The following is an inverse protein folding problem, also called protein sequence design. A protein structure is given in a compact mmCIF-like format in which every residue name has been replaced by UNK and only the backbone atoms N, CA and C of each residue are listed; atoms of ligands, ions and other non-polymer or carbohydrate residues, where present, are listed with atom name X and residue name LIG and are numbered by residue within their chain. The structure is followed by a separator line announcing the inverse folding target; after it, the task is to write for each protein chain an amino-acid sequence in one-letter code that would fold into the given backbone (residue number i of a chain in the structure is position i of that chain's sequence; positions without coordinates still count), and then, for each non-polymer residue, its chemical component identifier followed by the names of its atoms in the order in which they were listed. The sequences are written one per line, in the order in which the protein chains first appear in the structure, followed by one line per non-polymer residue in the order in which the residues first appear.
data_IF_827035460329
#
_entry.id   IF_827035460329
#
_cell.length_a   1.000
_cell.length_b   1.000
_cell.length_c   1.000
_cell.angle_alpha   90.00
_cell.angle_beta   90.00
_cell.angle_gamma   90.00
#
_symmetry.space_group_name_H-M   'P 1'
#
loop_
_entity.id
_entity.type
_entity.pdbx_description
1 polymer ?
#
# COMPACT_ATOMS: atom_id res chain seq x y z
N UNK A 1 -39.76 -1.58 -14.15
CA UNK A 1 -39.86 -2.83 -15.40
C UNK A 1 -40.99 -2.80 -15.92
N UNK A 2 -42.04 -3.33 -15.30
CA UNK A 2 -43.72 -3.26 -15.88
C UNK A 2 -44.33 -2.01 -15.91
N UNK A 3 -44.03 -0.64 -15.23
CA UNK A 3 -44.73 0.56 -15.30
C UNK A 3 -43.98 0.92 -16.54
N UNK A 4 -42.38 1.15 -16.37
CA UNK A 4 -41.73 1.45 -17.59
C UNK A 4 -42.36 1.37 -18.63
N UNK A 5 -42.52 0.01 -19.14
CA UNK A 5 -42.72 -0.77 -20.25
C UNK A 5 -44.53 -0.60 -20.35
N UNK A 6 -45.53 0.09 -19.52
CA UNK A 6 -46.40 0.06 -19.86
C UNK A 6 -46.60 1.66 -20.34
N UNK A 7 -45.79 1.98 -19.21
CA UNK A 7 -45.58 3.93 -20.24
C UNK A 7 -44.87 4.50 -21.16
N UNK A 8 -44.29 3.44 -21.65
CA UNK A 8 -43.42 3.34 -22.88
C UNK A 8 -44.06 3.35 -24.02
N UNK A 9 -44.98 2.02 -23.71
CA UNK A 9 -46.18 1.39 -24.32
C UNK A 9 -45.35 0.67 -25.49
N UNK A 10 -44.41 -0.75 -25.18
CA UNK A 10 -43.68 -1.79 -25.32
C UNK A 10 -43.77 -2.36 -24.06
N UNK A 11 -43.07 -3.88 -24.90
CA UNK A 11 -42.72 -5.16 -24.15
C UNK A 11 -41.94 -4.75 -22.87
N UNK A 12 -42.50 -5.80 -22.04
CA UNK A 12 -41.43 -6.02 -20.90
C UNK A 12 -39.66 -6.44 -21.44
N UNK A 13 -39.94 -7.18 -22.33
CA UNK A 13 -38.27 -7.87 -22.69
C UNK A 13 -37.52 -6.43 -23.51
N UNK A 14 -38.31 -5.75 -24.00
CA UNK A 14 -38.10 -4.21 -25.04
C UNK A 14 -37.11 -3.34 -23.96
N UNK A 15 -38.01 -3.03 -23.05
CA UNK A 15 -37.37 -2.12 -21.78
C UNK A 15 -36.23 -3.36 -21.35
N UNK A 16 -36.01 -4.33 -20.86
CA UNK A 16 -34.91 -5.14 -21.12
C UNK A 16 -33.95 -4.64 -21.49
N UNK A 17 -34.01 -5.27 -22.87
CA UNK A 17 -32.96 -4.93 -23.91
C UNK A 17 -32.18 -3.72 -24.16
N UNK A 18 -33.40 -2.32 -24.39
CA UNK A 18 -33.03 -1.04 -23.97
C UNK A 18 -31.98 -0.29 -22.90
N UNK A 19 -32.22 -1.20 -21.97
CA UNK A 19 -31.32 -0.78 -20.96
C UNK A 19 -30.06 -1.78 -20.59
N UNK A 20 -30.23 -3.11 -21.36
CA UNK A 20 -28.93 -4.01 -21.11
C UNK A 20 -28.01 -3.60 -22.73
N UNK A 21 -28.52 -3.39 -23.65
CA UNK A 21 -28.28 -3.59 -24.57
C UNK A 21 -28.45 -2.71 -25.50
N UNK A 22 -28.43 -1.40 -25.13
CA UNK A 22 -28.95 -0.47 -26.58
C UNK A 22 -29.16 -0.50 -27.49
N UNK A 23 -27.88 -0.62 -28.13
CA UNK A 23 -27.86 -1.00 -29.48
C UNK A 23 -28.43 -1.55 -30.71
N UNK A 24 -29.27 -2.49 -29.10
CA UNK A 24 -29.98 -3.69 -30.60
C UNK A 24 -31.49 -3.09 -30.29
N UNK A 25 -31.88 -1.92 -29.91
CA UNK A 25 -33.41 -1.13 -29.70
C UNK A 25 -32.76 -0.10 -30.62
N UNK A 26 -33.76 0.25 -30.98
CA UNK A 26 -33.57 1.98 -32.29
C UNK A 26 -34.02 2.76 -31.50
N UNK A 27 -33.32 4.50 -31.91
CA UNK A 27 -33.22 4.92 -31.21
C UNK A 27 -34.60 5.24 -30.27
N UNK A 28 -35.25 6.18 -31.52
CA UNK A 28 -36.92 6.53 -30.89
C UNK A 28 -37.43 5.54 -29.89
N UNK A 29 -37.25 4.09 -29.88
CA UNK A 29 -37.99 3.53 -28.76
C UNK A 29 -36.75 3.94 -27.71
N UNK A 30 -36.15 3.54 -27.84
CA UNK A 30 -34.81 4.09 -26.41
C UNK A 30 -35.04 5.26 -25.71
N UNK A 31 -35.64 6.15 -26.48
CA UNK A 31 -35.61 7.62 -26.07
C UNK A 31 -37.30 7.04 -25.08
N UNK A 32 -38.16 6.61 -25.55
CA UNK A 32 -39.58 6.73 -24.83
C UNK A 32 -39.17 5.51 -23.94
N UNK A 33 -38.23 5.24 -23.90
CA UNK A 33 -37.97 3.85 -22.90
C UNK A 33 -37.12 4.75 -21.52
N UNK A 34 -36.29 5.72 -21.67
CA UNK A 34 -35.71 6.51 -21.04
C UNK A 34 -36.82 7.76 -20.56
N UNK A 35 -37.56 8.16 -21.65
CA UNK A 35 -38.30 9.16 -20.80
C UNK A 35 -39.50 8.43 -19.32
N UNK A 36 -39.86 7.44 -20.11
CA UNK A 36 -40.70 6.68 -19.13
C UNK A 36 -40.00 6.36 -17.77
N UNK A 37 -38.96 6.03 -17.82
CA UNK A 37 -37.55 5.31 -16.78
C UNK A 37 -37.46 6.83 -15.56
N UNK A 38 -37.02 7.95 -16.68
CA UNK A 38 -36.94 9.10 -15.49
C UNK A 38 -38.33 9.38 -14.98
N UNK A 39 -39.31 9.47 -15.94
CA UNK A 39 -40.60 10.09 -15.17
C UNK A 39 -41.05 9.32 -13.94
N UNK A 40 -40.82 7.94 -14.19
CA UNK A 40 -40.89 7.26 -12.49
C UNK A 40 -40.28 6.82 -11.32
N UNK A 41 -38.86 7.83 -12.11
CA UNK A 41 -37.84 7.42 -11.20
C UNK A 41 -37.43 6.00 -10.93
N UNK A 42 -37.49 4.87 -12.02
CA UNK A 42 -36.92 3.68 -12.21
C UNK A 42 -35.79 3.64 -12.30
N UNK A 43 -35.06 3.18 -11.14
CA UNK A 43 -33.56 3.15 -11.06
C UNK A 43 -33.44 1.45 -11.62
N UNK A 44 -33.16 0.61 -12.44
CA UNK A 44 -32.64 -0.85 -12.74
C UNK A 44 -32.43 -1.35 -11.54
N UNK A 45 -32.76 -2.79 -11.26
CA UNK A 45 -32.22 -3.41 -9.74
C UNK A 45 -30.81 -4.41 -10.40
N UNK A 46 -30.15 -4.00 -9.85
CA UNK A 46 -28.23 -4.48 -10.00
C UNK A 46 -28.66 -6.19 -9.96
N UNK A 47 -29.43 -6.35 -8.55
CA UNK A 47 -29.51 -7.68 -8.17
C UNK A 47 -30.72 -8.70 -9.24
N UNK A 48 -31.57 -7.98 -9.45
CA UNK A 48 -32.38 -8.92 -10.55
C UNK A 48 -31.78 -8.99 -12.05
N UNK A 49 -30.77 -8.12 -12.00
CA UNK A 49 -29.86 -8.25 -13.49
C UNK A 49 -28.75 -9.19 -13.35
N UNK A 50 -28.23 -8.96 -11.93
CA UNK A 50 -27.01 -9.93 -11.54
C UNK A 50 -27.39 -11.65 -11.95
N UNK A 51 -28.74 -11.89 -11.35
CA UNK A 51 -29.70 -13.09 -11.18
C UNK A 51 -29.99 -13.63 -12.82
N UNK A 52 -30.13 -12.76 -13.52
CA UNK A 52 -30.77 -12.71 -14.80
C UNK A 52 -29.54 -13.12 -15.50
N UNK A 53 -28.10 -12.31 -15.32
CA UNK A 53 -26.87 -12.76 -16.00
C UNK A 53 -25.76 -13.38 -15.48
N UNK A 54 -26.32 -14.13 -14.09
CA UNK A 54 -25.58 -14.80 -13.75
C UNK A 54 -23.53 -13.95 -13.25
N UNK A 55 -24.03 -12.71 -13.23
CA UNK A 55 -22.51 -11.85 -13.09
C UNK A 55 -22.87 -11.55 -12.07
N UNK A 56 -21.81 -11.39 -11.20
CA UNK A 56 -21.94 -10.02 -10.09
C UNK A 56 -20.54 -9.20 -10.76
N UNK A 57 -20.69 -8.08 -10.74
CA UNK A 57 -20.20 -6.48 -10.81
C UNK A 57 -19.32 -6.30 -9.77
N UNK A 58 -19.50 -6.93 -8.75
CA UNK A 58 -18.45 -6.35 -7.53
C UNK A 58 -17.25 -7.14 -7.27
N UNK A 59 -16.13 -6.23 -7.34
CA UNK A 59 -14.62 -6.49 -6.52
C UNK A 59 -14.61 -6.02 -4.96
N UNK A 60 -14.40 -7.44 -4.12
CA UNK A 60 -14.13 -7.53 -2.99
C UNK A 60 -12.45 -7.41 -2.42
N UNK A 61 -12.55 -6.25 -1.99
CA UNK A 61 -11.09 -5.80 -1.32
C UNK A 61 -10.79 -6.50 0.16
N UNK A 62 -9.91 -6.96 0.32
CA UNK A 62 -9.78 -7.85 1.43
C UNK A 62 -8.70 -6.84 2.12
N UNK A 63 -9.30 -6.27 3.75
CA UNK A 63 -7.98 -5.25 4.32
C UNK A 63 -7.62 -6.56 5.25
N UNK A 64 -5.70 -6.31 5.82
CA UNK A 64 -4.80 -6.94 6.50
C UNK A 64 -5.94 -6.96 8.13
N UNK A 65 -6.99 -5.95 8.34
CA UNK A 65 -7.55 -5.72 9.12
C UNK A 65 -7.64 -4.25 9.58
N UNK A 66 -7.83 -3.29 10.49
CA UNK A 66 -8.61 -2.22 10.62
C UNK A 66 -7.77 -1.50 9.66
N UNK A 67 -8.64 -0.21 9.08
CA UNK A 67 -8.35 0.88 7.88
C UNK A 67 -7.60 1.97 8.56
N UNK A 68 -7.44 1.78 10.31
CA UNK A 68 -7.48 3.02 11.22
C UNK A 68 -5.51 3.01 11.26
N UNK A 69 -4.43 3.86 10.55
CA UNK A 69 -3.39 3.81 10.94
C UNK A 69 -2.89 4.99 11.38
N UNK A 70 -3.60 5.81 12.22
CA UNK A 70 -3.04 6.85 12.72
C UNK A 70 -2.91 8.28 11.55
N UNK A 71 -1.46 8.71 11.42
CA UNK A 71 -1.40 9.79 10.52
C UNK A 71 -1.32 9.00 8.72
N UNK A 72 -0.90 7.74 8.71
CA UNK A 72 -0.80 6.97 7.34
C UNK A 72 -2.44 7.20 6.91
N UNK A 73 -1.55 7.22 5.66
CA UNK A 73 -3.15 7.50 4.57
C UNK A 73 -2.89 6.84 3.50
N UNK A 74 -2.03 6.19 3.71
CA UNK A 74 -1.83 4.88 2.54
C UNK A 74 -3.04 4.11 2.33
N UNK A 75 -3.72 3.88 3.04
CA UNK A 75 -4.86 2.71 2.75
C UNK A 75 -5.66 3.27 1.85
N UNK A 76 -6.64 4.80 2.71
CA UNK A 76 -7.63 5.19 2.28
C UNK A 76 -6.91 5.56 1.05
N UNK A 77 -6.25 6.20 0.36
CA UNK A 77 -5.43 6.92 -0.78
C UNK A 77 -5.78 5.58 -1.36
N UNK A 78 -4.68 4.71 -1.09
CA UNK A 78 -5.10 3.22 -2.21
C UNK A 78 -6.36 2.98 -2.69
N UNK A 79 -7.22 2.64 -1.62
CA UNK A 79 -8.57 2.69 -1.72
C UNK A 79 -9.40 3.39 -2.91
N UNK A 80 -9.14 4.70 -2.40
CA UNK A 80 -9.95 5.42 -3.45
C UNK A 80 -9.04 5.38 -5.05
N UNK A 81 -8.32 5.07 -5.41
CA UNK A 81 -7.54 4.93 -6.45
C UNK A 81 -8.25 3.70 -6.80
N UNK A 82 -8.33 2.44 -6.57
CA UNK A 82 -8.57 1.27 -6.99
C UNK A 82 -10.26 1.79 -7.51
N UNK A 83 -10.69 2.40 -6.42
CA UNK A 83 -12.18 2.48 -6.80
C UNK A 83 -13.19 3.38 -7.90
N UNK A 84 -11.99 4.62 -8.29
CA UNK A 84 -11.84 5.30 -9.49
C UNK A 84 -11.71 4.59 -10.51
N UNK A 85 -10.38 3.44 -10.48
CA UNK A 85 -10.38 2.53 -11.49
C UNK A 85 -11.36 1.40 -11.76
N UNK A 86 -11.87 0.70 -10.96
CA UNK A 86 -12.96 0.00 -10.80
C UNK A 86 -14.09 0.79 -11.12
N UNK A 87 -14.49 1.32 -11.35
CA UNK A 87 -15.97 3.17 -11.64
C UNK A 87 -15.77 2.73 -12.91
N UNK A 88 -14.54 3.08 -13.60
CA UNK A 88 -14.39 3.44 -14.83
C UNK A 88 -15.06 2.32 -15.84
N UNK A 89 -14.41 1.24 -15.15
CA UNK A 89 -14.93 -0.28 -15.64
C UNK A 89 -16.16 -0.78 -15.29
N UNK A 90 -16.96 -0.21 -14.55
CA UNK A 90 -18.13 -0.36 -14.12
C UNK A 90 -18.67 -1.71 -13.19
N UNK A 91 -17.68 -1.78 -12.19
CA UNK A 91 -17.66 -2.62 -11.22
C UNK A 91 -17.33 -1.77 -10.15
N UNK A 92 -17.99 -2.24 -9.02
CA UNK A 92 -18.24 -1.91 -7.44
C UNK A 92 -16.84 -2.44 -6.56
N UNK A 93 -16.86 -1.69 -6.16
CA UNK A 93 -15.97 -1.78 -4.72
C UNK A 93 -16.76 -2.42 -3.38
N UNK A 94 -16.08 -3.53 -2.74
CA UNK A 94 -16.54 -3.83 -1.51
C UNK A 94 -15.80 -4.38 -0.75
N UNK A 95 -15.97 -3.30 0.35
CA UNK A 95 -14.86 -3.51 1.24
C UNK A 95 -15.10 -4.89 2.37
N UNK A 96 -14.24 -6.10 2.51
CA UNK A 96 -14.54 -7.22 3.32
C UNK A 96 -13.16 -7.43 4.23
N UNK A 97 -14.04 -7.90 5.58
CA UNK A 97 -13.02 -7.97 6.97
C UNK A 97 -12.34 -6.97 7.12
N UNK A 98 -12.55 -6.15 8.89
CA UNK A 98 -11.71 -5.39 9.58
C UNK A 98 -11.15 -6.09 10.23
N UNK A 99 -11.12 -7.31 10.85
CA UNK A 99 -10.87 -7.75 11.91
C UNK A 99 -9.79 -9.25 12.07
N UNK A 100 -10.08 -9.66 10.99
CA UNK A 100 -9.57 -10.65 10.80
C UNK A 100 -9.73 -12.20 11.10
N UNK A 101 -11.14 -11.97 11.96
CA UNK A 101 -11.49 -13.02 12.73
C UNK A 101 -12.22 -14.63 12.04
N UNK A 102 -11.64 -15.73 12.26
CA UNK A 102 -12.27 -16.79 11.83
C UNK A 102 -13.70 -16.60 11.34
N UNK A 103 -14.74 -15.66 11.95
CA UNK A 103 -15.93 -15.45 11.37
C UNK A 103 -16.15 -14.66 10.20
N UNK A 104 -15.61 -13.80 10.08
CA UNK A 104 -15.08 -12.44 9.17
C UNK A 104 -14.27 -13.56 7.57
N UNK A 105 -13.77 -14.22 8.17
CA UNK A 105 -12.92 -15.09 6.95
C UNK A 105 -13.85 -15.94 6.32
N UNK A 106 -15.13 -17.17 7.30
CA UNK A 106 -15.74 -17.39 6.58
C UNK A 106 -16.77 -17.02 5.89
N UNK A 107 -16.63 -15.39 6.62
CA UNK A 107 -18.24 -14.41 5.35
C UNK A 107 -17.69 -14.66 4.47
N UNK A 108 -16.22 -14.32 4.16
CA UNK A 108 -15.13 -13.99 2.65
C UNK A 108 -15.41 -15.07 1.66
N UNK A 109 -14.82 -16.04 2.30
CA UNK A 109 -15.78 -17.48 1.74
C UNK A 109 -17.04 -17.63 1.19
N UNK A 110 -18.01 -17.68 1.66
CA UNK A 110 -19.03 -17.01 1.49
C UNK A 110 -19.23 -16.36 0.30
N UNK A 111 -19.14 -15.21 0.02
CA UNK A 111 -18.83 -14.44 -0.69
C UNK A 111 -18.54 -14.80 -2.13
N UNK A 112 -17.47 -15.60 -1.57
CA UNK A 112 -16.80 -15.96 -3.13
C UNK A 112 -17.27 -16.94 -3.56
N UNK A 113 -17.90 -18.45 -2.76
CA UNK A 113 -18.39 -19.56 -3.24
C UNK A 113 -19.74 -19.21 -3.20
N UNK A 114 -20.33 -18.17 -3.03
CA UNK A 114 -22.04 -17.66 -3.38
C UNK A 114 -21.92 -16.96 -4.45
N UNK A 115 -20.63 -16.90 -5.67
CA UNK A 115 -20.87 -15.87 -6.54
C UNK A 115 -20.92 -14.21 -6.43
N UNK A 116 -21.28 -14.10 -4.67
CA UNK A 116 -21.65 -12.44 -4.66
C UNK A 116 -20.54 -11.55 -5.46
N UNK A 117 -18.89 -12.00 -5.25
CA UNK A 117 -18.43 -11.42 -5.96
C UNK A 117 -17.33 -11.91 -6.95
N UNK A 118 -17.12 -11.15 -8.24
CA UNK A 118 -16.58 -11.24 -9.43
C UNK A 118 -15.10 -12.05 -9.51
N UNK A 119 -14.15 -10.98 -8.08
CA UNK A 119 -12.69 -10.92 -8.26
C UNK A 119 -12.50 -10.57 -6.30
N UNK A 120 -11.13 -10.61 -6.52
CA UNK A 120 -11.07 -10.14 -4.79
C UNK A 120 -9.34 -9.44 -5.50
N UNK A 121 -9.40 -8.28 -4.12
CA UNK A 121 -8.00 -7.38 -4.16
C UNK A 121 -7.69 -7.93 -2.60
N UNK A 122 -6.77 -8.83 -2.74
CA UNK A 122 -6.06 -9.01 -1.24
C UNK A 122 -4.87 -7.77 -1.31
N UNK A 123 -5.21 -6.78 -0.06
CA UNK A 123 -4.23 -5.75 0.44
C UNK A 123 -3.63 -5.90 1.53
N UNK A 124 -2.20 -6.22 0.97
CA UNK A 124 -1.30 -6.44 2.64
C UNK A 124 -1.38 -7.26 3.24
N UNK A 125 -2.00 -8.51 2.67
CA UNK A 125 -1.98 -9.51 4.02
C UNK A 125 -2.35 -10.56 3.41
N UNK A 126 -2.05 -11.99 4.27
CA UNK A 126 -1.96 -13.13 3.24
C UNK A 126 -3.97 -13.82 2.92
N UNK A 127 -3.69 -14.55 1.70
CA UNK A 127 -5.71 -15.07 1.38
C UNK A 127 -6.11 -16.04 2.45
N UNK A 128 -7.21 -15.10 3.29
CA UNK A 128 -7.75 -16.03 4.03
C UNK A 128 -7.76 -17.49 3.57
N UNK A 129 -8.02 -18.51 4.76
CA UNK A 129 -7.70 -19.75 4.54
C UNK A 129 -8.89 -20.40 5.64
N UNK A 130 -9.64 -21.45 5.94
CA UNK A 130 -10.50 -22.27 6.58
C UNK A 130 -11.37 -23.32 5.79
N UNK A 131 -10.75 -24.03 7.26
CA UNK A 131 -11.18 -25.36 6.76
C UNK A 131 -10.81 -26.04 5.27
N UNK A 132 -9.67 -25.57 4.93
CA UNK A 132 -8.96 -25.73 3.46
C UNK A 132 -9.93 -25.23 2.24
N UNK A 133 -10.50 -24.15 2.67
CA UNK A 133 -11.58 -23.63 1.52
C UNK A 133 -10.58 -21.71 1.55
N UNK A 134 -10.21 -21.29 0.50
CA UNK A 134 -10.07 -20.22 0.36
C UNK A 134 -10.11 -19.60 -1.00
N UNK A 135 -10.31 -17.89 -1.49
CA UNK A 135 -10.94 -17.37 -2.43
C UNK A 135 -10.66 -18.06 -3.55
N UNK A 136 -9.41 -18.42 -3.97
CA UNK A 136 -8.39 -19.27 -4.68
C UNK A 136 -8.94 -20.58 -5.06
N UNK A 137 -9.69 -21.13 -4.31
CA UNK A 137 -9.76 -22.24 -4.46
C UNK A 137 -11.59 -22.38 -5.03
N UNK A 138 -11.91 -21.35 -4.98
CA UNK A 138 -13.82 -20.85 -5.33
C UNK A 138 -13.57 -20.83 -6.75
N UNK A 139 -11.65 -20.65 -7.39
CA UNK A 139 -11.63 -20.02 -8.94
C UNK A 139 -11.89 -18.40 -9.11
N UNK A 140 -11.91 -17.71 -7.54
CA UNK A 140 -11.89 -16.54 -7.90
C UNK A 140 -10.60 -15.79 -8.32
N UNK A 141 -10.55 -14.75 -9.43
CA UNK A 141 -9.55 -13.77 -10.16
C UNK A 141 -9.44 -12.85 -8.70
N UNK A 142 -8.10 -12.82 -8.32
CA UNK A 142 -7.49 -12.71 -6.98
C UNK A 142 -6.22 -11.33 -7.80
N UNK A 143 -5.73 -10.37 -7.02
CA UNK A 143 -4.88 -10.05 -7.15
C UNK A 143 -4.54 -9.37 -5.42
N UNK A 144 -2.95 -9.42 -5.43
CA UNK A 144 -2.11 -9.36 -4.43
C UNK A 144 -2.06 -7.61 -4.49
N UNK A 145 -2.14 -6.88 -3.43
CA UNK A 145 -1.36 -5.55 -3.31
C UNK A 145 -0.67 -5.22 -2.08
N UNK A 146 0.45 -4.35 -1.98
CA UNK A 146 1.39 -4.49 -1.04
C UNK A 146 1.92 -5.55 -0.29
N UNK A 147 1.61 -6.53 -1.08
CA UNK A 147 2.20 -7.92 -0.72
C UNK A 147 2.29 -9.11 -1.31
N UNK A 148 3.74 -9.23 -2.12
CA UNK A 148 3.79 -10.08 -2.88
C UNK A 148 3.64 -11.64 -2.42
N UNK A 149 3.31 -11.84 -2.96
CA UNK A 149 2.74 -13.16 -3.30
C UNK A 149 2.77 -13.67 -5.14
N UNK A 150 3.91 -13.47 -5.35
CA UNK A 150 4.17 -14.36 -6.82
C UNK A 150 4.17 -15.50 -6.17
N UNK A 151 5.05 -16.07 -5.20
CA UNK A 151 5.82 -17.79 -4.91
C UNK A 151 4.25 -18.41 -4.78
N UNK A 152 3.41 -17.83 -3.94
CA UNK A 152 2.21 -18.24 -4.40
C UNK A 152 0.86 -18.19 -5.58
N UNK A 153 1.90 -18.17 -6.41
CA UNK A 153 1.02 -18.14 -7.99
C UNK A 153 0.29 -16.83 -8.06
N UNK A 154 -0.56 -15.82 -7.37
CA UNK A 154 -0.86 -15.20 -7.52
C UNK A 154 -0.33 -13.70 -7.84
N UNK A 155 -1.04 -12.74 -8.78
CA UNK A 155 0.01 -11.72 -9.52
C UNK A 155 -0.71 -10.64 -8.49
N UNK A 156 0.75 -9.77 -8.05
CA UNK A 156 1.06 -8.47 -7.45
C UNK A 156 1.41 -7.82 -7.63
N UNK A 157 0.57 -6.30 -7.23
CA UNK A 157 1.16 -5.11 -7.22
C UNK A 157 2.08 -4.44 -5.80
N UNK A 158 3.42 -4.66 -6.22
CA UNK A 158 3.81 -3.94 -5.14
C UNK A 158 4.96 -2.73 -5.36
N UNK A 159 5.68 -2.01 -4.25
CA UNK A 159 6.17 -0.68 -4.51
C UNK A 159 7.72 -1.25 -4.09
N UNK A 160 8.71 -0.47 -4.60
CA UNK A 160 10.13 -1.39 -4.22
C UNK A 160 10.19 -0.39 -3.36
N UNK A 161 9.66 -1.24 -2.13
CA UNK A 161 10.18 -0.36 -1.02
C UNK A 161 11.96 -0.35 -0.46
N UNK A 162 12.18 -1.52 -0.58
CA UNK A 162 14.14 -1.90 -0.36
C UNK A 162 15.13 -0.69 -0.79
N UNK A 163 14.41 -0.47 -2.53
CA UNK A 163 15.49 0.94 -3.32
C UNK A 163 15.18 1.93 -2.88
N UNK A 164 13.56 2.45 -2.74
CA UNK A 164 13.44 3.57 -2.03
C UNK A 164 13.94 3.83 -0.67
N UNK A 165 13.90 2.92 -0.18
CA UNK A 165 14.60 3.93 1.08
C UNK A 165 16.25 3.43 1.36
N UNK A 166 16.99 2.47 0.46
CA UNK A 166 18.47 2.72 0.02
C UNK A 166 18.57 3.82 -0.45
N UNK A 167 17.88 4.23 -1.20
CA UNK A 167 18.49 5.88 -1.78
C UNK A 167 17.84 6.83 -0.75
N UNK A 168 17.02 7.21 -0.23
CA UNK A 168 16.82 8.05 1.01
C UNK A 168 17.90 7.93 1.83
N UNK A 169 18.23 6.54 2.46
CA UNK A 169 19.32 6.57 3.40
C UNK A 169 20.80 6.92 2.73
N UNK A 170 21.41 6.57 1.51
CA UNK A 170 22.20 7.20 0.86
C UNK A 170 22.41 8.26 1.07
N UNK A 171 21.03 8.86 1.06
CA UNK A 171 21.34 11.04 0.39
C UNK A 171 21.61 10.91 2.30
N UNK A 172 21.00 10.29 3.10
CA UNK A 172 21.61 10.85 4.89
C UNK A 172 22.95 10.58 4.80
N UNK A 173 23.93 9.63 4.35
CA UNK A 173 25.17 8.90 4.84
C UNK A 173 25.49 10.11 3.85
N UNK A 174 25.15 10.54 2.59
CA UNK A 174 26.07 11.84 1.90
C UNK A 174 25.87 12.94 2.45
N UNK A 175 24.83 13.63 3.31
CA UNK A 175 25.04 14.65 4.20
C UNK A 175 25.62 14.14 5.60
N UNK A 176 26.53 13.55 5.61
CA UNK A 176 27.12 13.23 6.95
C UNK A 176 26.70 12.53 7.89
N UNK A 177 25.61 12.01 7.85
CA UNK A 177 25.17 11.23 9.28
C UNK A 177 26.02 10.06 8.92
N UNK A 178 26.56 9.15 10.28
CA UNK A 178 27.22 7.89 10.25
C UNK A 178 26.46 6.95 11.18
N UNK A 179 25.66 7.38 12.65
CA UNK A 179 24.22 6.69 13.16
C UNK A 179 22.96 7.23 13.13
N UNK A 180 22.31 5.96 13.12
CA UNK A 180 20.85 6.05 12.78
C UNK A 180 20.83 5.14 13.79
N UNK A 181 18.64 5.59 14.02
CA UNK A 181 17.68 4.97 14.55
C UNK A 181 16.43 4.67 13.68
N UNK A 182 16.78 3.72 13.77
CA UNK A 182 15.37 2.56 12.56
C UNK A 182 14.36 2.67 13.38
N UNK A 183 13.34 3.01 13.13
CA UNK A 183 11.79 3.56 14.19
C UNK A 183 11.43 1.97 13.24
N UNK A 184 10.81 1.14 13.50
CA UNK A 184 10.40 -0.70 13.23
C UNK A 184 9.14 -0.53 13.02
N UNK A 185 8.69 -1.04 11.74
CA UNK A 185 7.11 -2.02 11.99
C UNK A 185 7.28 -3.37 12.17
N UNK A 186 6.03 -3.75 12.12
CA UNK A 186 6.24 -4.91 13.10
C UNK A 186 6.82 -5.97 12.49
N UNK A 187 7.52 -6.96 13.58
CA UNK A 187 8.40 -8.41 13.26
C UNK A 187 7.91 -8.85 12.35
N UNK A 188 8.45 -9.33 10.84
CA UNK A 188 8.36 -10.20 10.45
C UNK A 188 7.44 -9.71 9.11
N UNK A 189 7.01 -8.29 9.24
CA UNK A 189 5.79 -7.61 8.49
C UNK A 189 7.14 -7.55 6.76
N UNK A 190 6.23 -7.85 5.54
CA UNK A 190 6.87 -7.71 4.46
C UNK A 190 7.67 -6.36 4.38
N UNK A 191 6.87 -5.05 4.15
CA UNK A 191 7.25 -3.75 4.34
C UNK A 191 8.55 -3.47 5.25
N UNK A 192 8.61 -3.74 6.29
CA UNK A 192 9.73 -3.84 7.51
C UNK A 192 10.62 -4.62 7.14
N UNK A 193 10.46 -5.78 6.33
CA UNK A 193 11.73 -6.33 6.13
C UNK A 193 12.60 -5.70 4.82
N UNK A 194 11.51 -5.14 3.79
CA UNK A 194 12.35 -4.84 2.52
C UNK A 194 12.75 -3.70 3.16
N UNK A 195 12.17 -2.74 3.78
CA UNK A 195 12.56 -1.07 4.03
C UNK A 195 14.18 -1.67 5.29
N UNK A 196 13.97 -2.53 6.01
CA UNK A 196 14.97 -2.68 6.95
C UNK A 196 17.01 -3.40 5.88
N UNK A 197 16.30 -4.00 5.32
CA UNK A 197 17.04 -4.63 4.16
C UNK A 197 17.65 -3.38 3.15
N UNK A 198 17.09 -2.55 2.46
CA UNK A 198 17.47 -1.60 2.17
C UNK A 198 18.53 -0.28 2.49
N UNK A 199 17.87 0.01 4.04
CA UNK A 199 18.83 0.64 4.99
C UNK A 199 20.39 -0.02 5.05
N UNK A 200 20.28 -1.30 5.46
CA UNK A 200 21.57 -1.89 5.23
C UNK A 200 22.68 -2.32 4.58
N UNK A 201 22.14 -2.26 3.26
CA UNK A 201 22.43 -2.01 2.04
C UNK A 201 23.04 -0.69 1.58
N UNK A 202 22.58 0.69 2.15
CA UNK A 202 22.76 1.85 2.04
C UNK A 202 23.88 1.77 2.66
N UNK A 203 24.08 1.44 4.02
CA UNK A 203 25.13 1.22 4.86
C UNK A 203 26.05 0.76 4.73
N UNK A 204 26.31 -0.62 4.15
CA UNK A 204 26.99 -1.31 3.65
C UNK A 204 27.81 -0.42 2.29
N UNK A 205 26.96 0.12 1.45
CA UNK A 205 27.77 0.79 0.11
C UNK A 205 28.28 2.03 0.80
N UNK A 206 27.93 2.44 1.44
CA UNK A 206 28.44 3.81 2.53
C UNK A 206 29.57 3.60 3.19
N UNK A 207 30.14 1.95 2.94
CA UNK A 207 31.58 1.94 4.11
C UNK A 207 31.18 1.63 5.85
N UNK A 208 29.75 1.88 6.01
CA UNK A 208 29.03 1.80 7.59
C UNK A 208 29.06 0.17 7.64
N UNK A 209 29.22 -0.39 8.94
CA UNK A 209 28.95 -1.23 9.68
C UNK A 209 27.12 -1.51 10.19
N UNK A 210 26.93 -2.09 9.97
CA UNK A 210 25.22 -2.61 10.95
C UNK A 210 25.18 -2.47 12.11
N UNK A 211 25.69 -1.72 12.80
CA UNK A 211 26.08 -1.33 14.14
C UNK A 211 26.23 -0.15 14.04
N UNK A 212 26.40 0.57 13.13
CA UNK A 212 25.71 2.03 12.60
C UNK A 212 24.39 2.64 13.04
N UNK A 213 23.40 1.37 12.65
CA UNK A 213 22.16 1.37 12.89
C UNK A 213 21.69 0.71 14.23
N UNK A 214 20.87 1.59 15.31
CA UNK A 214 20.33 1.20 16.02
C UNK A 214 18.82 0.54 15.83
N UNK A 215 17.96 -0.46 16.60
CA UNK A 215 16.56 -0.39 16.59
C UNK A 215 15.42 -0.14 17.21
N UNK A 216 14.30 0.52 17.31
CA UNK A 216 13.62 0.56 18.12
C UNK A 216 11.74 0.53 17.38
N UNK A 217 11.07 -0.28 18.27
CA UNK A 217 9.91 -0.74 17.71
C UNK A 217 9.58 -2.09 17.43
N UNK A 218 9.03 -2.31 15.65
CA UNK A 218 8.70 -3.97 16.09
C UNK A 218 8.03 -4.39 17.03
N UNK A 219 7.41 -4.55 17.98
CA UNK A 219 6.65 -5.06 18.73
C UNK A 219 5.35 -4.78 18.84
N UNK A 220 4.57 -3.66 18.39
CA UNK A 220 3.32 -3.16 17.72
C UNK A 220 2.95 -3.03 16.02
N UNK A 221 1.82 -3.45 15.86
CA UNK A 221 1.36 -3.10 14.61
C UNK A 221 1.65 -1.93 14.04
N UNK A 222 1.36 -1.54 12.99
CA UNK A 222 1.24 -0.30 12.10
C UNK A 222 0.10 0.39 12.99
N UNK A 223 -1.00 0.00 13.05
CA UNK A 223 -2.05 0.86 13.72
C UNK A 223 -1.59 1.62 15.13
N UNK A 224 -0.24 1.37 15.68
CA UNK A 224 -0.17 2.06 16.87
C UNK A 224 1.12 2.62 16.31
N UNK A 225 1.04 3.27 15.22
CA UNK A 225 2.90 3.98 15.10
C UNK A 225 3.10 4.99 15.87
N UNK A 226 2.08 5.60 16.30
CA UNK A 226 2.09 6.87 17.24
C UNK A 226 2.74 6.56 18.25
N UNK A 227 1.82 5.34 19.15
CA UNK A 227 2.66 4.81 20.18
C UNK A 227 3.75 4.69 19.75
N UNK A 228 4.39 3.48 18.88
CA UNK A 228 5.77 3.56 18.41
C UNK A 228 6.97 4.34 18.51
N UNK A 229 6.49 5.35 17.58
CA UNK A 229 7.24 7.28 17.69
C UNK A 229 7.46 7.41 19.02
N UNK A 230 6.64 7.33 20.42
CA UNK A 230 6.37 7.81 21.30
C UNK A 230 7.51 7.14 21.98
N UNK A 231 8.05 5.65 22.08
CA UNK A 231 8.49 4.98 22.50
C UNK A 231 10.17 4.53 22.12
N UNK A 232 10.06 5.15 20.93
CA UNK A 232 11.43 5.19 20.39
C UNK A 232 12.22 6.58 20.65
N UNK A 233 11.69 7.56 21.26
CA UNK A 233 11.65 8.57 22.00
C UNK A 233 12.31 8.38 23.01
N UNK A 234 12.11 7.22 24.22
CA UNK A 234 12.75 6.66 25.24
C UNK A 234 13.56 6.13 25.11
N UNK A 235 13.73 5.22 23.82
CA UNK A 235 15.08 4.17 23.69
C UNK A 235 16.23 5.57 23.18
N UNK A 236 15.69 6.14 22.20
CA UNK A 236 16.73 7.31 21.45
C UNK A 236 17.76 7.97 22.67
N UNK A 237 17.10 8.05 23.96
CA UNK A 237 17.01 9.37 24.48
C UNK A 237 17.89 7.90 25.83
N UNK A 238 18.21 6.93 26.14
CA UNK A 238 19.05 5.85 26.45
C UNK A 238 20.47 5.79 25.81
N UNK A 239 20.29 5.68 24.76
CA UNK A 239 21.32 5.89 23.78
C UNK A 239 22.64 6.41 23.89
N UNK A 240 23.64 5.80 24.62
CA UNK A 240 25.34 6.38 25.42
C UNK A 240 25.64 7.40 24.07
N UNK A 241 25.63 6.83 23.32
CA UNK A 241 26.08 7.71 21.75
C UNK A 241 24.70 7.94 20.82
N UNK A 242 24.68 9.13 20.52
CA UNK A 242 22.86 9.15 19.72
C UNK A 242 22.91 8.87 18.70
N UNK A 243 22.65 8.53 17.96
CA UNK A 243 22.12 8.44 16.56
C UNK A 243 21.98 10.31 15.71
N UNK A 244 22.47 10.42 14.73
CA UNK A 244 22.45 11.77 14.22
C UNK A 244 20.99 11.90 12.98
N UNK A 245 20.76 10.64 12.56
CA UNK A 245 19.53 10.99 11.83
C UNK A 245 18.64 9.51 12.03
N UNK A 246 17.14 9.65 11.73
CA UNK A 246 16.18 9.10 12.24
C UNK A 246 15.30 8.44 11.12
N UNK A 247 14.99 7.19 10.62
CA UNK A 247 14.41 6.78 9.52
C UNK A 247 13.24 6.09 10.15
N UNK A 248 12.24 6.41 9.73
CA UNK A 248 10.74 5.70 10.37
C UNK A 248 10.26 5.15 9.00
N UNK A 249 9.65 3.87 9.62
CA UNK A 249 9.03 3.25 8.55
C UNK A 249 7.57 3.63 8.69
N UNK A 250 6.61 4.58 9.14
CA UNK A 250 5.60 5.48 8.78
C UNK A 250 5.86 6.60 9.31
N UNK A 251 5.04 7.38 8.52
CA UNK A 251 4.54 8.96 8.92
C UNK A 251 4.47 9.29 10.24
N UNK A 252 3.40 8.44 10.65
CA UNK A 252 2.76 8.73 11.81
C UNK A 252 3.69 8.60 13.47
N UNK A 253 4.68 7.43 12.92
CA UNK A 253 5.55 6.98 13.55
C UNK A 253 7.08 8.03 13.91
N UNK A 254 7.26 8.68 12.71
CA UNK A 254 8.18 9.94 12.45
C UNK A 254 7.37 11.65 13.18
N UNK A 255 6.10 11.78 12.89
CA UNK A 255 4.97 12.58 13.19
C UNK A 255 5.14 12.65 15.17
N UNK A 256 4.89 11.53 15.49
CA UNK A 256 5.38 11.22 17.19
C UNK A 256 6.08 11.59 17.57
N UNK A 257 7.41 10.62 17.26
CA UNK A 257 8.82 10.98 17.46
C UNK A 257 9.58 12.68 17.39
N UNK A 258 9.00 13.18 16.21
CA UNK A 258 9.38 14.65 16.17
C UNK A 258 8.56 15.43 17.20
N UNK A 259 7.70 15.25 17.24
CA UNK A 259 6.45 16.20 18.35
C UNK A 259 7.66 15.53 20.12
N UNK A 260 7.78 14.53 20.16
CA UNK A 260 8.04 13.97 21.34
C UNK A 260 9.68 14.58 21.42
N UNK A 261 10.32 14.07 20.12
CA UNK A 261 11.87 14.68 20.84
C UNK A 261 12.21 16.23 20.96
N UNK A 262 11.40 17.08 20.02
CA UNK A 262 11.39 18.37 20.15
C UNK A 262 11.00 19.00 21.83
N UNK A 263 9.75 18.08 22.31
CA UNK A 263 9.53 18.72 23.92
C UNK A 263 10.61 18.00 25.08
N UNK A 264 11.82 16.97 24.14
CA UNK A 264 12.83 16.82 24.97
C UNK A 264 14.10 17.88 24.35
N UNK A 265 13.98 18.80 23.71
CA UNK A 265 14.43 19.64 23.78
C UNK A 265 15.80 19.81 22.70
N UNK A 266 15.38 18.90 21.84
CA UNK A 266 16.31 18.39 20.38
C UNK A 266 15.63 19.20 19.64
N UNK A 267 16.13 20.11 18.49
CA UNK A 267 16.07 20.50 17.56
C UNK A 267 15.83 19.52 16.02
N UNK A 268 15.29 19.83 15.29
CA UNK A 268 15.28 19.18 14.11
C UNK A 268 15.16 20.25 12.84
N UNK A 269 15.90 20.12 11.88
CA UNK A 269 17.33 19.13 11.53
C UNK A 269 18.12 19.87 12.44
N UNK A 270 18.27 20.50 13.34
CA UNK A 270 19.45 20.99 14.17
C UNK A 270 20.42 19.83 14.90
N UNK A 271 19.96 19.00 15.52
CA UNK A 271 20.25 17.93 16.03
C UNK A 271 20.35 16.42 15.94
N UNK A 272 19.61 16.50 14.94
CA UNK A 272 19.08 15.37 14.13
C UNK A 272 18.24 15.59 13.05
N UNK A 273 18.33 14.85 12.15
CA UNK A 273 17.53 14.71 10.93
C UNK A 273 16.35 13.39 10.90
N UNK A 274 14.99 13.89 10.19
CA UNK A 274 14.23 12.64 10.05
C UNK A 274 13.47 12.21 9.03
N UNK A 275 13.61 11.22 8.26
CA UNK A 275 13.19 10.54 7.14
C UNK A 275 11.56 9.63 7.23
N UNK A 276 11.00 10.13 6.88
CA UNK A 276 9.53 8.41 7.15
C UNK A 276 9.48 7.96 5.85
N UNK A 277 8.16 7.06 5.49
CA UNK A 277 7.89 6.58 4.77
C UNK A 277 6.24 6.65 4.69
N UNK A 278 5.10 6.52 3.46
CA UNK A 278 4.51 7.00 3.17
C UNK A 278 3.35 8.14 2.35
N UNK A 279 4.28 8.82 2.45
CA UNK A 279 4.06 10.27 1.69
C UNK A 279 2.91 11.13 2.23
N UNK A 280 2.71 11.11 3.05
CA UNK A 280 0.93 12.01 3.59
C UNK A 280 1.13 13.33 3.90
N UNK A 281 -0.11 13.68 3.40
CA UNK A 281 -0.18 15.02 2.97
C UNK A 281 -0.53 15.92 4.57
N UNK A 282 0.01 15.04 5.89
CA UNK A 282 0.02 15.73 7.24
C UNK A 282 1.48 15.87 7.55
N UNK A 283 2.05 15.33 6.33
CA UNK A 283 3.79 15.45 6.59
C UNK A 283 4.12 17.16 6.55
N UNK A 284 3.24 17.85 5.66
CA UNK A 284 3.66 19.32 5.46
C UNK A 284 3.41 20.20 6.36
N UNK A 285 2.78 19.62 7.09
CA UNK A 285 2.22 20.64 8.35
C UNK A 285 2.72 20.08 9.66
N UNK A 286 4.14 19.14 9.70
CA UNK A 286 4.36 18.92 10.83
C UNK A 286 5.33 20.11 11.03
N UNK A 287 6.23 20.35 11.85
CA UNK A 287 7.36 21.97 12.19
C UNK A 287 8.11 21.02 13.01
N UNK A 288 9.68 21.02 11.66
CA UNK A 288 8.99 20.97 10.73
C UNK A 288 9.00 20.09 9.87
N UNK A 289 8.21 20.36 8.71
CA UNK A 289 7.55 20.08 7.89
C UNK A 289 8.29 18.69 7.28
N UNK A 290 7.67 17.50 7.62
CA UNK A 290 8.95 16.12 7.45
C UNK A 290 8.63 15.15 6.00
N UNK A 291 10.09 15.36 6.30
CA UNK A 291 11.03 14.53 4.69
C UNK A 291 10.64 12.90 4.81
N UNK A 292 9.83 12.76 3.84
CA UNK A 292 9.33 11.15 3.46
C UNK A 292 9.33 10.97 2.23
N UNK A 293 9.17 9.81 2.07
CA UNK A 293 9.12 8.67 0.99
C UNK A 293 7.64 8.66 0.87
N UNK A 294 7.49 9.62 -0.45
CA UNK A 294 5.84 9.55 -1.35
C UNK A 294 5.83 8.30 -2.10
N UNK A 295 4.64 7.59 -1.71
CA UNK A 295 4.40 5.95 -2.37
C UNK A 295 3.45 6.41 -3.62
N UNK A 296 3.18 5.35 -5.03
CA UNK A 296 2.76 6.41 -5.94
C UNK A 296 1.11 5.74 -6.24
N UNK A 297 0.43 6.39 -5.26
CA UNK A 297 -1.15 5.91 -5.22
C UNK A 297 -1.67 5.46 -6.29
N UNK A 298 -1.83 6.39 -7.28
CA UNK A 298 -2.60 6.87 -8.10
C UNK A 298 -2.01 5.44 -9.04
N UNK A 299 -0.98 5.03 -9.54
CA UNK A 299 -0.24 3.88 -10.23
C UNK A 299 -0.45 2.61 -9.96
N UNK A 300 -0.73 2.91 -8.10
CA UNK A 300 -1.15 1.25 -7.80
C UNK A 300 -2.54 0.89 -7.33
N UNK A 301 -3.43 1.92 -7.53
CA UNK A 301 -5.04 1.66 -7.74
C UNK A 301 -4.85 1.42 -9.22
N UNK A 302 -4.54 2.33 -10.37
CA UNK A 302 -4.63 1.83 -11.42
C UNK A 302 -4.41 0.65 -11.82
N UNK A 303 -3.20 -0.16 -11.31
CA UNK A 303 -3.00 -1.55 -11.57
C UNK A 303 -3.41 -2.28 -10.84
N UNK A 304 -4.30 -2.50 -9.58
CA UNK A 304 -4.59 -3.26 -8.67
C UNK A 304 -5.59 -3.14 -9.10
N UNK A 305 -6.65 -2.20 -9.56
CA UNK A 305 -8.10 -2.20 -10.08
C UNK A 305 -8.12 -2.70 -11.63
N UNK A 306 -7.14 -2.60 -12.39
CA UNK A 306 -7.19 -2.90 -13.55
C UNK A 306 -7.65 -4.48 -13.85
N UNK A 307 -8.42 -4.60 -14.52
CA UNK A 307 -10.28 -5.89 -14.60
C UNK A 307 -8.63 -7.55 -14.62
N UNK A 308 -8.68 -8.13 -13.68
CA UNK A 308 -8.08 -9.47 -13.54
C UNK A 308 -9.18 -10.18 -14.51
N UNK A 309 -9.96 -10.19 -15.50
CA UNK A 309 -10.75 -10.37 -16.23
C UNK A 309 -10.24 -10.54 -17.81
N UNK A 310 -9.07 -10.09 -17.87
CA UNK A 310 -8.27 -10.53 -19.32
C UNK A 310 -8.12 -11.35 -19.47
N UNK A 311 -7.99 -12.51 -18.39
CA UNK A 311 -7.87 -13.66 -18.93
C UNK A 311 -9.38 -14.55 -19.07
N UNK A 312 -9.47 -15.19 -20.23
CA UNK A 312 -11.20 -16.16 -20.34
C UNK A 312 -11.86 -15.73 -20.64
N UNK A 313 -12.62 -15.12 -21.70
CA UNK A 313 -14.14 -15.99 -22.29
C UNK A 313 -13.84 -17.05 -22.79
N UNK A 314 -14.77 -18.16 -22.88
CA UNK A 314 -14.59 -19.37 -23.61
C UNK A 314 -14.18 -19.98 -24.72
N UNK A 315 -14.49 -18.90 -26.28
CA UNK A 315 -14.53 -18.76 -27.17
C UNK A 315 -13.33 -18.17 -28.17
N UNK A 316 -11.94 -18.64 -27.87
CA UNK A 316 -10.99 -18.34 -28.97
C UNK A 316 -9.79 -19.70 -28.59
N UNK A 317 -10.20 -20.33 -29.37
CA UNK A 317 -9.21 -21.42 -30.30
C UNK A 317 -7.57 -20.48 -30.13
N UNK A 318 -6.41 -20.01 -29.30
CA UNK A 318 -5.38 -19.48 -30.13
C UNK A 318 -4.89 -20.75 -29.04
N UNK A 319 -3.63 -21.26 -29.82
CA UNK A 319 -2.77 -22.08 -29.25
C UNK A 319 -1.48 -20.94 -28.62
N UNK A 320 -1.47 -20.93 -27.06
CA UNK A 320 -0.25 -20.28 -26.73
C UNK A 320 0.25 -21.08 -25.73
N UNK A 321 1.88 -20.79 -25.84
CA UNK A 321 2.78 -21.31 -24.90
C UNK A 321 2.58 -21.73 -23.18
N UNK A 322 2.61 -22.98 -22.79
CA UNK A 322 2.63 -23.02 -21.08
C UNK A 322 3.75 -22.20 -20.44
N UNK A 323 4.60 -21.61 -21.05
CA UNK A 323 5.83 -21.25 -20.37
C UNK A 323 5.57 -19.67 -20.03
N UNK A 324 4.74 -18.72 -19.73
CA UNK A 324 4.74 -17.55 -19.27
C UNK A 324 4.56 -17.42 -18.09
N UNK A 325 5.88 -17.55 -17.11
CA UNK A 325 5.59 -16.78 -15.91
C UNK A 325 4.92 -15.97 -15.12
N UNK A 326 4.06 -15.71 -13.75
CA UNK A 326 3.05 -14.90 -13.78
C UNK A 326 3.91 -13.55 -13.55
N UNK A 327 3.41 -12.07 -14.14
CA UNK A 327 4.36 -11.14 -14.17
C UNK A 327 4.23 -10.03 -13.07
N UNK A 328 5.40 -9.88 -12.51
CA UNK A 328 5.52 -9.12 -11.80
C UNK A 328 5.32 -7.76 -12.30
N UNK A 329 4.70 -6.88 -11.55
CA UNK A 329 4.85 -5.38 -11.93
C UNK A 329 4.87 -4.26 -10.70
N UNK A 330 6.16 -4.32 -10.66
CA UNK A 330 7.06 -3.01 -9.77
C UNK A 330 6.27 -1.63 -10.24
N UNK A 331 5.91 -1.36 -9.27
CA UNK A 331 5.67 0.84 -9.61
C UNK A 331 6.97 1.03 -8.99
N UNK A 332 7.73 1.54 -9.46
CA UNK A 332 8.87 2.56 -8.94
C UNK A 332 8.17 3.94 -8.57
N UNK A 333 8.55 4.07 -7.29
CA UNK A 333 8.53 5.43 -6.69
C UNK A 333 9.25 6.41 -7.73
N UNK A 334 8.29 7.32 -8.11
CA UNK A 334 8.87 8.53 -8.58
C UNK A 334 9.27 9.71 -7.94
N UNK A 335 10.82 9.65 -7.83
CA UNK A 335 11.04 10.69 -7.09
C UNK A 335 10.75 11.93 -7.53
N UNK A 336 9.85 12.78 -7.39
CA UNK A 336 10.20 14.62 -8.20
C UNK A 336 11.20 14.70 -7.25
N UNK A 337 12.73 14.87 -7.76
CA UNK A 337 13.85 16.18 -7.53
C UNK A 337 13.12 17.09 -8.01
N UNK A 338 13.68 18.26 -7.74
CA UNK A 338 13.28 19.57 -7.47
C UNK A 338 11.69 20.03 -6.99
N UNK A 339 11.13 20.50 -5.98
CA UNK A 339 12.02 21.61 -5.02
C UNK A 339 11.85 20.77 -3.61
N UNK A 340 12.68 21.67 -2.87
CA UNK A 340 13.25 21.29 -1.08
C UNK A 340 12.96 20.08 -0.70
N UNK A 341 13.88 18.86 -0.69
CA UNK A 341 14.52 18.46 0.38
C UNK A 341 15.35 19.37 1.44
N UNK A 342 14.13 20.12 2.15
CA UNK A 342 14.99 20.66 3.22
C UNK A 342 15.45 19.85 4.08
N UNK A 343 16.62 19.20 3.67
CA UNK A 343 17.34 18.68 4.62
C UNK A 343 18.94 19.66 4.52
N UNK A 344 19.27 20.25 5.75
CA UNK A 344 20.06 21.05 6.00
C UNK A 344 21.16 19.79 6.32
N UNK A 345 22.54 20.50 5.47
CA UNK A 345 23.99 19.85 6.16
C UNK A 345 24.25 20.22 7.29
N UNK A 346 24.91 18.93 7.94
CA UNK A 346 25.71 19.37 9.01
C UNK A 346 26.19 20.69 9.09
N UNK A 347 25.66 21.67 9.67
CA UNK A 347 26.70 22.77 10.02
C UNK A 347 27.97 22.51 10.43
N UNK A 348 29.30 23.11 9.71
CA UNK A 348 30.28 23.41 10.15
C UNK A 348 30.14 25.07 10.61
N UNK A 349 30.83 25.37 12.12
CA UNK A 349 30.26 26.37 12.76
C UNK A 349 30.99 27.94 12.31
N UNK A 350 29.85 28.79 11.86
CA UNK A 350 30.38 30.03 12.24
C UNK A 350 28.71 30.75 11.78
N UNK A 351 28.18 31.60 13.24
CA UNK A 351 27.32 32.02 13.24
C UNK A 351 27.20 33.45 12.28
N UNK A 352 25.76 33.64 11.52
CA UNK A 352 25.16 34.67 11.20
C UNK A 352 23.99 35.09 10.69
N UNK A 353 23.17 35.80 11.01
CA UNK A 353 22.06 37.02 10.43
C UNK A 353 21.09 35.60 9.10
N UNK A 354 19.45 36.29 9.48
CA UNK A 354 18.86 37.35 9.49
C UNK A 354 17.20 37.15 9.33
N UNK A 355 16.36 37.64 10.27
CA UNK A 355 15.46 37.86 10.29
C UNK A 355 14.60 38.09 8.72
N UNK A 356 13.34 38.45 9.02
CA UNK A 356 11.89 38.93 8.30
C UNK A 356 11.72 38.16 6.82
N UNK A 357 10.59 38.18 6.24
CA UNK A 357 9.37 38.99 6.79
C UNK A 357 8.40 38.08 5.71
N UNK A 358 7.04 38.49 6.95
CA UNK A 358 5.28 38.60 6.68
C UNK A 358 4.74 37.74 5.25
N UNK A 359 3.66 36.95 5.90
CA UNK A 359 2.40 37.16 4.71
C UNK A 359 1.43 38.28 4.67
N UNK A 360 1.32 38.74 3.32
CA UNK A 360 0.19 39.36 3.34
C UNK A 360 -0.41 38.95 1.85
N UNK A 361 -1.72 39.58 1.65
CA UNK A 361 -2.47 38.88 0.16
C UNK A 361 -2.75 39.75 -0.61
N UNK A 362 -2.98 38.89 -1.99
CA UNK A 362 -3.72 39.39 -3.54
C UNK A 362 -3.65 40.95 -3.26
N UNK A 363 -3.21 41.82 -4.66
CA UNK A 363 -4.18 42.10 -5.32
C UNK A 363 -3.75 42.25 -6.96
N UNK A 364 -5.02 42.09 -7.71
CA UNK A 364 -4.96 42.39 -9.35
C UNK A 364 -4.44 43.83 -9.48
N UNK A 365 -3.33 43.76 -10.42
CA UNK A 365 -3.93 44.64 -12.07
C UNK A 365 -2.49 44.82 -12.64
N UNK A 366 -2.71 44.41 -13.78
CA UNK A 366 -2.18 44.67 -15.25
C UNK A 366 -1.28 45.46 -15.45
N UNK A 367 0.20 45.12 -16.25
CA UNK A 367 0.69 46.21 -17.20
C UNK A 367 1.77 45.31 -17.75
N UNK A 368 1.82 45.28 -18.98
CA UNK A 368 3.13 44.84 -19.74
C UNK A 368 3.68 46.16 -20.63
N UNK A 369 4.48 46.66 -20.35
CA UNK A 369 5.39 46.29 -21.70
C UNK A 369 6.63 45.73 -21.95
N UNK A 370 7.03 45.48 -23.36
CA UNK A 370 8.22 44.57 -23.77
C UNK A 370 9.34 45.67 -24.00
N UNK A 371 10.44 45.20 -24.21
CA UNK A 371 11.46 45.60 -24.90
C UNK A 371 13.12 44.62 -24.54
N UNK A 372 13.68 44.00 -25.55
CA UNK A 372 14.22 43.18 -25.86
C UNK A 372 16.06 44.16 -25.75
N UNK A 373 17.10 43.66 -26.72
CA UNK A 373 18.46 42.78 -26.31
C UNK A 373 19.37 42.86 -26.08
N UNK A 374 20.60 42.17 -25.65
CA UNK A 374 21.47 41.83 -25.98
C UNK A 374 22.43 40.57 -24.91
N UNK A 375 23.33 39.99 -24.79
CA UNK A 375 24.03 39.42 -26.43
C UNK A 375 25.30 38.99 -26.09
N UNK A 376 25.66 37.43 -26.20
CA UNK A 376 27.19 37.14 -26.79
C UNK A 376 27.24 35.70 -26.17
N UNK A 377 27.36 35.03 -27.47
CA UNK A 377 27.49 33.75 -28.21
C UNK A 377 28.80 33.13 -28.08
N UNK A 378 29.10 32.39 -28.57
CA UNK A 378 29.53 30.89 -27.95
C UNK A 378 30.46 30.05 -28.05
N UNK A 379 31.00 28.89 -27.57
CA UNK A 379 32.39 28.12 -27.97
C UNK A 379 31.83 26.74 -28.26
N UNK A 380 32.00 26.05 -29.54
CA UNK A 380 31.70 24.91 -29.93
C UNK A 380 32.30 23.71 -30.05
N UNK A 381 32.05 22.64 -30.11
CA UNK A 381 32.82 21.33 -30.30
C UNK A 381 33.45 20.23 -29.32
N UNK A 382 33.60 19.10 -29.79
CA UNK A 382 33.30 18.00 -30.74
C UNK A 382 32.99 16.93 -30.01
N UNK A 383 32.15 15.55 -30.88
CA UNK A 383 31.94 14.29 -30.32
C UNK A 383 32.75 13.75 -30.99
N UNK A 384 33.68 12.57 -30.33
CA UNK A 384 33.98 11.19 -31.41
C UNK A 384 33.78 10.20 -29.81
N UNK A 385 33.45 9.07 -29.94
CA UNK A 385 33.02 8.11 -31.03
C UNK A 385 34.30 6.62 -31.40
N UNK A 386 34.69 6.13 -30.55
CA UNK A 386 35.30 4.95 -30.90
C UNK A 386 35.45 3.79 -30.17
N UNK A 387 34.41 2.56 -29.79
CA UNK A 387 35.05 1.36 -29.21
C UNK A 387 36.48 0.56 -29.80
N UNK A 388 37.24 -0.76 -29.54
CA UNK A 388 37.07 -1.80 -29.45
C UNK A 388 36.64 -2.65 -28.52
N UNK A 389 35.95 -4.17 -29.06
CA UNK A 389 36.35 -5.42 -28.90
C UNK A 389 37.95 -6.12 -28.66
N UNK A 390 37.77 -7.64 -28.29
CA UNK A 390 38.59 -7.53 -27.71
C UNK A 390 39.95 -8.85 -28.30
N UNK A 391 40.60 -9.49 -27.57
CA UNK A 391 40.81 -11.15 -27.92
C UNK A 391 40.55 -11.67 -27.07
N UNK A 392 40.24 -13.36 -27.54
CA UNK A 392 40.37 -14.95 -27.02
C UNK A 392 41.38 -15.10 -26.78
N UNK A 393 41.87 -16.04 -26.12
CA UNK A 393 41.21 -17.72 -26.48
C UNK A 393 42.15 -18.70 -25.29
N UNK A 394 41.70 -19.49 -25.02
CA UNK A 394 42.06 -20.95 -24.02
C UNK A 394 42.10 -20.89 -22.71
N UNK A 395 41.04 -22.11 -22.35
CA UNK A 395 40.80 -23.48 -22.26
C UNK A 395 41.24 -23.78 -20.93
N UNK A 396 40.75 -24.99 -20.51
CA UNK A 396 39.93 -25.84 -19.84
C UNK A 396 39.03 -25.93 -18.83
N UNK A 397 38.25 -26.91 -18.15
CA UNK A 397 37.38 -28.02 -18.55
C UNK A 397 36.31 -28.52 -18.10
N UNK A 398 35.26 -28.86 -19.11
CA UNK A 398 33.83 -29.28 -18.18
C UNK A 398 34.61 -30.53 -17.50
N UNK A 399 33.37 -30.91 -16.06
CA UNK A 399 33.13 -32.21 -15.59
C UNK A 399 31.87 -31.96 -14.72
N UNK A 400 30.49 -32.56 -15.41
CA UNK A 400 29.50 -32.79 -14.14
C UNK A 400 29.30 -34.38 -14.85
N UNK A 401 28.47 -35.34 -13.84
CA UNK A 401 27.15 -35.20 -12.58
C UNK A 401 27.27 -36.71 -12.06
N UNK A 402 27.43 -36.96 -10.34
CA UNK A 402 26.45 -37.65 -10.13
C UNK A 402 26.65 -37.58 -8.59
N UNK A 403 25.33 -37.31 -7.99
CA UNK A 403 24.11 -38.59 -7.07
C UNK A 403 25.29 -38.82 -6.00
N UNK A 404 24.47 -38.67 -4.96
CA UNK A 404 24.43 -40.07 -4.15
C UNK A 404 23.96 -39.44 -2.56
N UNK A 405 22.39 -39.41 -2.39
CA UNK A 405 21.98 -40.00 -0.30
C UNK A 405 21.72 -41.40 -0.32
N UNK A 406 21.48 -41.57 0.59
CA UNK A 406 21.68 -40.86 2.06
C UNK A 406 21.74 -41.65 3.12
N UNK A 407 21.52 -41.40 4.45
CA UNK A 407 21.78 -42.10 5.65
C UNK A 407 20.78 -41.42 6.57
N UNK A 408 19.68 -42.47 7.14
CA UNK A 408 18.50 -42.76 8.13
C UNK A 408 18.95 -43.29 9.08
N UNK A 409 18.18 -42.85 10.38
CA UNK A 409 17.96 -43.33 11.54
C UNK A 409 18.75 -44.42 12.72
N UNK A 410 18.53 -44.64 13.78
CA UNK A 410 17.40 -44.68 14.62
C UNK A 410 17.90 -44.39 16.15
N UNK A 411 16.42 -44.23 17.05
CA UNK A 411 16.01 -44.48 18.10
C UNK A 411 16.54 -44.22 19.95
N UNK A 412 15.75 -43.87 20.46
CA UNK A 412 14.61 -44.60 21.17
C UNK A 412 13.65 -43.34 22.28
N UNK A 413 12.30 -43.65 22.50
CA UNK A 413 11.71 -44.04 22.92
C UNK A 413 11.20 -44.54 24.45
N UNK A 414 10.23 -43.58 25.27
CA UNK A 414 9.69 -44.19 26.21
C UNK A 414 8.25 -43.14 26.49
N UNK A 415 7.10 -43.24 25.92
CA UNK A 415 5.61 -43.93 26.82
C UNK A 415 5.55 -43.83 28.19
N UNK A 416 4.13 -43.71 28.50
CA UNK A 416 3.28 -44.28 28.64
C UNK A 416 2.08 -43.11 29.26
N UNK A 417 0.82 -43.65 28.32
CA UNK A 417 -0.61 -43.57 29.09
C UNK A 417 -1.24 -43.01 30.25
N UNK A 418 -2.21 -42.70 30.28
CA UNK A 418 -3.69 -42.17 31.14
C UNK A 418 -3.93 -41.22 31.48
N UNK A 419 -5.56 -40.51 31.92
CA UNK A 419 -6.83 -41.02 31.26
C UNK A 419 -7.38 -40.61 32.24
N UNK A 420 -9.02 -39.87 31.64
CA UNK A 420 -9.96 -40.02 32.12
C UNK A 420 -10.48 -38.39 32.90
N UNK A 421 -11.22 -38.09 32.44
CA UNK A 421 -12.48 -36.63 33.38
C UNK A 421 -12.86 -35.91 32.88
N UNK A 422 -14.45 -35.66 32.34
CA UNK A 422 -15.14 -34.71 32.24
C UNK A 422 -16.54 -35.31 33.22
N UNK A 423 -17.40 -34.45 33.77
CA UNK A 423 -17.41 -32.98 33.73
C UNK A 423 -18.59 -32.76 35.08
N UNK A 424 -18.44 -31.53 35.96
CA UNK A 424 -19.47 -31.07 36.40
C UNK A 424 -19.60 -29.18 36.40
N UNK A 425 -20.41 -28.11 35.61
CA UNK A 425 -21.69 -27.97 35.72
C UNK A 425 -21.91 -27.13 37.23
N UNK A 426 -22.63 -26.19 36.69
CA UNK A 426 -23.32 -25.10 37.69
C UNK A 426 -23.02 -23.84 38.56
N UNK A 427 -23.68 -23.08 38.19
CA UNK A 427 -24.10 -21.66 38.91
C UNK A 427 -23.24 -20.88 39.60
N UNK A 428 -23.17 -19.43 39.68
CA UNK A 428 -24.50 -18.65 39.62
C UNK A 428 -24.21 -17.25 39.55
N UNK A 429 -25.31 -16.47 39.04
CA UNK A 429 -25.49 -15.31 39.07
C UNK A 429 -25.46 -14.00 39.73
N UNK A 430 -25.22 -12.84 39.52
CA UNK A 430 -25.54 -11.45 40.43
C UNK A 430 -24.00 -11.12 40.65
N UNK A 431 -24.28 -9.29 40.30
CA UNK A 431 -24.91 -8.54 40.44
C UNK A 431 -24.26 -7.33 38.92
N UNK A 432 -25.50 -6.86 38.19
CA UNK A 432 -25.50 -5.18 37.41
C UNK A 432 -25.63 -4.81 38.88
N UNK A 433 -24.71 -3.80 39.27
CA UNK A 433 -24.95 -2.35 39.83
C UNK A 433 -23.84 -1.72 40.21
N UNK A 434 -23.31 -0.23 39.80
CA UNK A 434 -22.52 0.37 40.38
C UNK A 434 -21.61 1.41 39.19
N UNK A 435 -22.22 2.18 39.34
CA UNK A 435 -21.23 3.41 38.82
C UNK A 435 -21.96 4.01 37.23
N UNK A 436 -22.59 3.89 37.09
CA UNK A 436 -23.41 5.33 36.77
C UNK A 436 -23.75 6.36 37.46
N UNK A 437 -23.09 7.68 37.91
CA UNK A 437 -23.25 8.63 38.26
C UNK A 437 -21.68 9.54 38.94
N UNK A 438 -21.23 10.44 37.95
CA UNK A 438 -20.81 11.44 38.18
C UNK A 438 -20.24 12.18 37.18
N UNK A 439 -21.00 12.89 36.60
CA UNK A 439 -20.41 14.57 35.85
C UNK A 439 -21.75 15.26 35.47
N UNK A 440 -22.23 16.27 35.86
CA UNK A 440 -23.57 16.89 35.85
C UNK A 440 -22.53 18.38 36.08
N UNK A 441 -22.29 18.80 35.05
CA UNK A 441 -22.14 20.32 34.54
C UNK A 441 -22.15 21.44 36.72
N UNK A 442 -21.32 22.13 36.88
CA UNK A 442 -21.34 23.43 36.66
C UNK A 442 -20.06 23.79 36.87
N UNK A 443 -19.63 25.17 35.94
CA UNK A 443 -19.44 26.32 36.20
C UNK A 443 -18.71 26.77 34.90
#
# INVERSE_FOLDING_TARGET
MADVARLAGVAISTVSRALTNPGRVNEKTRAKINAAAKQLGYTPNAMARGLRVGKSNTIMIILPGSPYYGASQIIPQVLQSINKSLIQQGYNLMIANLDREEASERHILNLAFGGTVRGAIIFSSKLPEVDGRSPAGAGLPIVSMLFDMSDAGLPSVVTNDREAIREATAELIRLGHRRFLYIAGPKGNYHDVERYGGVLEALRAGGLSEDAVSTSGGDLEYQHGFETGVRAVDDFLKLAVRPTAVIATSDDMAISFMSRIQRAGLSIPGDLSVVSFDGSPVCEFSSPPLSTIKQPVEEMGGRGGGSPARRHGPDTKCGGDPHRHPQQSYIAGKHRSSEELTICPSKNRSGHYCGHMFYKMDRLDGSAPCIFPCGLTPGIFRIRGSMPLPPSFASARALTPSAWRPLITPAASFSREARLGRPISQRTERSISGLMKACGRTR
#
